data_IF_068890840783
#
_entry.id   IF_068890840783
#
_cell.length_a   1.000
_cell.length_b   1.000
_cell.length_c   1.000
_cell.angle_alpha   90.00
_cell.angle_beta   90.00
_cell.angle_gamma   90.00
#
_symmetry.space_group_name_H-M   'P 1'
#
loop_
_entity.id
_entity.type
_entity.pdbx_description
1 polymer ?
#
# COMPACT_ATOMS: atom_id res chain seq x y z
N UNK A 1 -45.70 26.62 11.66
CA UNK A 1 -45.74 25.29 11.05
C UNK A 1 -43.99 25.00 10.41
N UNK A 2 -43.24 24.55 11.09
CA UNK A 2 -42.01 23.46 10.03
C UNK A 2 -41.77 22.70 9.55
N UNK A 3 -41.44 23.00 8.66
CA UNK A 3 -40.96 21.40 7.44
C UNK A 3 -39.32 21.42 7.55
N UNK A 4 -39.32 20.08 8.19
CA UNK A 4 -37.55 19.26 8.19
C UNK A 4 -37.82 19.24 6.84
N UNK A 5 -36.41 19.61 6.52
CA UNK A 5 -35.61 19.25 5.25
C UNK A 5 -34.68 18.44 6.15
N UNK A 6 -35.36 17.09 5.69
CA UNK A 6 -34.08 15.79 6.04
C UNK A 6 -33.99 15.17 4.41
N UNK A 7 -32.98 15.30 3.77
CA UNK A 7 -32.28 14.26 2.57
C UNK A 7 -31.62 15.22 2.07
N UNK A 8 -30.13 15.19 2.31
CA UNK A 8 -29.19 15.63 1.35
C UNK A 8 -27.86 14.75 2.12
N UNK A 9 -27.68 13.67 2.52
CA UNK A 9 -26.44 13.32 2.96
C UNK A 9 -25.52 11.95 1.83
N UNK A 10 -26.27 11.50 1.03
CA UNK A 10 -26.14 10.15 0.73
C UNK A 10 -25.36 10.29 -0.69
N UNK A 11 -24.78 11.91 -1.76
CA UNK A 11 -24.58 11.55 -2.73
C UNK A 11 -23.29 11.82 -3.20
N UNK A 12 -22.39 13.09 -2.53
CA UNK A 12 -21.54 13.51 -2.77
C UNK A 12 -20.44 12.42 -2.34
N UNK A 13 -19.90 11.68 -1.78
CA UNK A 13 -19.17 10.48 -1.15
C UNK A 13 -19.10 9.41 -2.64
N UNK A 14 -20.10 9.14 -3.20
CA UNK A 14 -20.03 8.47 -4.48
C UNK A 14 -19.83 9.19 -5.71
N UNK A 15 -19.77 10.20 -5.95
CA UNK A 15 -19.36 10.89 -6.59
C UNK A 15 -18.22 11.89 -7.06
N UNK A 16 -17.73 11.80 -5.98
CA UNK A 16 -16.10 12.02 -5.79
C UNK A 16 -14.57 10.94 -5.75
N UNK A 17 -15.72 9.88 -5.25
CA UNK A 17 -14.34 8.56 -5.34
C UNK A 17 -14.82 8.49 -7.07
N UNK A 18 -16.08 8.31 -7.82
CA UNK A 18 -16.28 8.09 -9.46
C UNK A 18 -15.57 8.88 -10.41
N UNK A 19 -15.66 10.60 -10.08
CA UNK A 19 -14.29 11.25 -10.47
C UNK A 19 -13.44 11.61 -10.07
N UNK A 20 -12.63 10.77 -9.31
CA UNK A 20 -11.25 10.34 -8.88
C UNK A 20 -10.85 9.40 -9.34
N UNK A 21 -11.23 8.03 -9.73
CA UNK A 21 -11.57 7.40 -10.55
C UNK A 21 -11.25 7.43 -12.21
N UNK A 22 -12.44 8.24 -13.01
CA UNK A 22 -12.32 8.71 -14.32
C UNK A 22 -10.73 9.32 -14.49
N UNK A 23 -10.39 10.17 -13.15
CA UNK A 23 -9.50 11.19 -13.46
C UNK A 23 -7.65 10.20 -13.30
N UNK A 24 -7.95 9.03 -12.77
CA UNK A 24 -6.43 7.91 -12.79
C UNK A 24 -7.10 6.86 -13.90
N UNK A 25 -8.13 7.02 -14.24
CA UNK A 25 -8.31 5.74 -15.89
C UNK A 25 -6.89 7.13 -16.75
N UNK A 26 -8.30 8.07 -17.04
CA UNK A 26 -7.56 9.22 -17.98
C UNK A 26 -6.08 9.58 -17.82
N UNK A 27 -5.44 9.26 -16.87
CA UNK A 27 -4.21 9.32 -17.06
C UNK A 27 -3.29 8.09 -17.05
N UNK A 28 -3.62 7.22 -16.60
CA UNK A 28 -3.39 5.58 -17.26
C UNK A 28 -3.15 5.16 -18.83
N UNK A 29 -4.13 5.68 -19.48
CA UNK A 29 -4.07 5.92 -20.82
C UNK A 29 -3.31 6.83 -21.39
N UNK A 30 -2.84 7.89 -20.69
CA UNK A 30 -1.79 9.18 -21.51
C UNK A 30 -0.30 8.77 -21.17
N UNK A 31 -0.02 7.83 -20.38
CA UNK A 31 1.24 7.08 -19.59
C UNK A 31 1.27 6.04 -20.29
N UNK A 32 0.54 4.94 -20.78
CA UNK A 32 0.34 3.83 -21.86
C UNK A 32 0.79 4.22 -22.95
N UNK A 33 0.17 5.28 -23.39
CA UNK A 33 0.74 5.85 -24.76
C UNK A 33 2.09 6.48 -24.89
N UNK A 34 2.04 7.41 -23.62
CA UNK A 34 3.34 7.63 -23.78
C UNK A 34 4.41 6.95 -23.48
N UNK A 35 4.67 5.28 -23.56
CA UNK A 35 5.50 4.55 -23.14
C UNK A 35 5.97 3.67 -21.54
N UNK A 36 5.07 4.42 -20.96
CA UNK A 36 5.00 4.35 -19.01
C UNK A 36 4.24 2.74 -19.04
N UNK A 37 4.68 2.33 -17.95
CA UNK A 37 4.22 0.70 -17.33
C UNK A 37 3.89 1.31 -15.92
N UNK A 38 2.45 0.79 -15.58
CA UNK A 38 3.03 0.79 -14.03
C UNK A 38 3.64 -0.26 -13.29
N UNK A 39 4.20 -0.28 -12.17
CA UNK A 39 4.37 -1.20 -11.50
C UNK A 39 3.97 -1.33 -9.86
N UNK A 40 3.38 -0.15 -9.02
CA UNK A 40 2.59 -0.70 -8.61
C UNK A 40 1.32 0.41 -8.57
N UNK A 41 0.45 0.46 -7.57
CA UNK A 41 -0.62 1.07 -7.74
C UNK A 41 -0.73 2.45 -8.36
N UNK A 42 0.52 3.11 -7.55
CA UNK A 42 -0.01 4.70 -8.19
C UNK A 42 1.48 5.23 -9.02
N UNK A 43 2.33 4.29 -9.14
CA UNK A 43 3.85 4.77 -10.01
C UNK A 43 3.76 4.03 -11.03
N UNK A 44 4.61 5.01 -12.51
CA UNK A 44 4.62 4.18 -13.48
C UNK A 44 5.74 5.07 -14.08
N UNK A 45 6.57 3.96 -14.55
CA UNK A 45 7.93 3.91 -15.17
C UNK A 45 8.00 3.53 -16.53
N UNK A 46 8.89 3.53 -17.50
CA UNK A 46 9.46 3.30 -18.41
C UNK A 46 10.73 2.04 -18.05
N UNK A 47 10.50 0.74 -18.90
CA UNK A 47 11.06 -0.52 -18.39
C UNK A 47 12.58 -0.13 -17.70
N UNK A 48 12.71 -0.75 -16.48
CA UNK A 48 14.15 -0.27 -16.34
C UNK A 48 13.94 0.91 -15.02
N UNK A 49 13.53 1.93 -15.53
CA UNK A 49 13.19 2.78 -14.83
C UNK A 49 12.10 2.90 -13.11
N UNK A 50 12.26 2.18 -12.54
CA UNK A 50 10.95 1.94 -11.40
C UNK A 50 12.16 2.59 -10.39
N UNK A 51 11.32 3.15 -9.50
CA UNK A 51 12.19 3.55 -8.47
C UNK A 51 12.46 2.75 -7.34
N UNK A 52 13.40 2.53 -7.46
CA UNK A 52 14.09 1.15 -6.35
C UNK A 52 14.16 1.81 -5.04
N UNK A 53 13.66 3.05 -4.40
CA UNK A 53 13.77 3.20 -3.13
C UNK A 53 12.04 3.00 -3.01
N UNK A 54 11.33 3.20 -4.01
CA UNK A 54 9.69 3.02 -3.15
C UNK A 54 9.45 1.78 -3.37
N UNK A 55 9.92 0.71 -4.22
CA UNK A 55 10.27 -0.63 -4.50
C UNK A 55 10.36 -0.98 -3.20
N UNK A 56 11.72 -0.58 -2.60
CA UNK A 56 12.00 -1.04 -1.22
C UNK A 56 11.19 -1.38 -0.36
N UNK A 57 10.28 -0.31 -0.06
CA UNK A 57 8.91 -0.52 1.00
C UNK A 57 8.20 -1.58 0.20
N UNK A 58 7.70 -0.80 -0.93
CA UNK A 58 6.80 -2.63 -1.28
C UNK A 58 6.52 -3.63 -1.34
N UNK A 59 8.45 -4.09 -1.41
CA UNK A 59 8.39 -5.30 -1.07
C UNK A 59 9.21 -5.82 0.61
N UNK A 60 8.86 -4.85 1.49
CA UNK A 60 9.03 -5.63 2.44
C UNK A 60 10.60 -5.45 2.97
N UNK A 61 11.48 -4.55 2.35
CA UNK A 61 12.34 -4.54 2.38
C UNK A 61 12.82 -3.53 3.75
N UNK A 62 14.17 -3.64 4.42
CA UNK A 62 14.45 -2.80 5.42
C UNK A 62 15.13 -1.65 4.98
N UNK A 63 15.20 -0.65 6.20
CA UNK A 63 15.90 0.79 5.84
C UNK A 63 16.12 1.36 7.18
N UNK A 64 16.97 2.16 6.99
CA UNK A 64 17.15 3.26 7.74
C UNK A 64 16.89 4.71 7.45
N UNK A 65 16.13 5.41 8.44
CA UNK A 65 15.34 6.65 8.45
C UNK A 65 16.65 7.80 9.10
N UNK A 66 17.23 8.85 8.14
CA UNK A 66 18.01 9.29 8.96
C UNK A 66 17.66 10.88 9.42
N UNK A 67 17.63 11.21 10.45
CA UNK A 67 16.80 12.84 10.29
C UNK A 67 15.87 12.67 11.99
N UNK A 68 15.27 14.24 12.01
CA UNK A 68 14.41 13.94 12.96
C UNK A 68 13.23 13.40 12.59
N UNK A 69 12.30 12.92 13.36
CA UNK A 69 11.26 12.52 13.15
C UNK A 69 11.41 10.69 12.15
N UNK A 70 12.30 10.60 11.40
CA UNK A 70 12.54 9.78 10.31
C UNK A 70 12.43 8.20 11.17
N UNK A 71 11.29 7.37 10.04
CA UNK A 71 11.33 5.73 10.85
C UNK A 71 12.03 5.16 10.03
N UNK A 72 12.53 4.03 10.99
CA UNK A 72 13.14 2.92 10.35
C UNK A 72 12.47 1.58 10.56
N UNK A 73 13.21 0.28 9.63
CA UNK A 73 12.28 -0.89 9.76
C UNK A 73 13.57 -1.49 9.37
N UNK A 74 14.04 -2.69 10.77
CA UNK A 74 15.09 -3.37 10.54
C UNK A 74 14.77 -4.73 11.09
N UNK A 75 14.92 -5.90 10.81
CA UNK A 75 14.56 -6.89 10.88
C UNK A 75 12.75 -6.89 11.58
N UNK A 76 12.66 -7.22 12.54
CA UNK A 76 11.12 -6.98 13.15
C UNK A 76 11.09 -5.61 13.97
N UNK A 77 12.04 -4.66 14.39
CA UNK A 77 12.18 -3.56 14.95
C UNK A 77 11.38 -2.33 13.97
N UNK A 78 10.89 -1.78 13.96
CA UNK A 78 9.99 -0.59 13.64
C UNK A 78 10.60 0.40 14.70
N UNK A 79 11.01 1.60 14.19
CA UNK A 79 11.50 2.82 15.36
C UNK A 79 11.71 4.06 14.96
N UNK A 80 11.26 4.96 15.44
CA UNK A 80 11.22 6.50 15.09
C UNK A 80 12.32 7.44 15.51
N UNK A 81 12.93 8.43 14.81
CA UNK A 81 13.92 9.00 15.68
C UNK A 81 12.87 10.05 16.34
N UNK A 82 13.09 11.08 17.28
CA UNK A 82 13.02 11.94 18.27
C UNK A 82 12.58 13.14 17.02
N UNK A 83 11.80 13.84 17.08
CA UNK A 83 10.96 14.67 16.15
C UNK A 83 11.65 15.90 16.44
N UNK A 84 11.97 16.60 17.26
CA UNK A 84 12.51 18.12 18.01
C UNK A 84 13.89 17.91 17.37
N UNK A 85 14.34 18.49 16.36
CA UNK A 85 15.70 18.94 15.87
C UNK A 85 16.73 19.07 17.09
N UNK A 86 16.58 20.25 17.80
CA UNK A 86 17.63 20.07 18.52
C UNK A 86 18.18 19.10 19.78
N UNK A 87 17.08 18.31 19.97
CA UNK A 87 16.79 17.55 20.60
C UNK A 87 17.53 15.83 19.94
N UNK A 88 17.24 16.15 18.55
CA UNK A 88 17.88 14.98 17.41
C UNK A 88 19.44 15.30 17.62
N UNK A 89 20.15 16.71 17.67
CA UNK A 89 21.02 16.85 17.23
C UNK A 89 22.19 16.78 18.42
N UNK A 90 21.17 17.09 19.42
CA UNK A 90 22.21 16.77 20.81
C UNK A 90 22.14 15.60 21.58
N UNK A 91 21.04 14.47 21.16
CA UNK A 91 21.58 13.12 21.05
C UNK A 91 22.77 12.25 20.72
N UNK A 92 22.36 12.72 19.31
CA UNK A 92 23.85 12.29 18.13
C UNK A 92 25.01 13.26 18.89
N UNK A 93 25.24 14.50 19.25
CA UNK A 93 26.29 14.81 19.97
C UNK A 93 26.56 13.95 21.22
N UNK A 94 25.84 13.56 21.53
CA UNK A 94 26.08 12.58 23.42
C UNK A 94 26.87 11.22 22.60
N UNK A 95 26.97 11.04 21.54
CA UNK A 95 26.69 9.60 20.96
C UNK A 95 26.17 8.60 20.89
N UNK A 96 25.02 8.59 20.99
CA UNK A 96 23.53 8.35 20.84
C UNK A 96 22.85 8.39 20.14
N UNK A 97 22.13 7.07 19.95
CA UNK A 97 20.90 7.17 18.84
C UNK A 97 19.65 7.76 19.34
N UNK A 98 18.99 8.81 18.66
CA UNK A 98 18.42 9.82 18.76
C UNK A 98 16.54 9.11 18.52
N UNK A 99 16.57 7.43 19.25
CA UNK A 99 15.42 7.15 19.29
C UNK A 99 14.36 7.45 20.23
N UNK A 100 12.93 7.81 19.71
CA UNK A 100 11.59 8.64 20.43
C UNK A 100 11.24 7.60 20.32
N UNK A 101 10.46 6.26 20.17
CA UNK A 101 9.80 5.31 19.77
C UNK A 101 10.12 3.98 19.23
N UNK A 102 9.78 2.87 19.87
CA UNK A 102 10.17 1.92 19.37
C UNK A 102 8.94 0.89 18.97
N UNK A 103 8.71 0.10 18.09
CA UNK A 103 7.54 -1.11 18.35
C UNK A 103 8.06 -2.23 17.60
N UNK A 104 8.10 -3.92 17.83
CA UNK A 104 7.91 -5.14 17.47
C UNK A 104 7.34 -5.18 16.71
N UNK A 105 6.89 -5.77 15.22
CA UNK A 105 6.07 -6.21 14.40
C UNK A 105 6.00 -7.60 14.89
N UNK A 106 5.13 -8.26 15.38
CA UNK A 106 4.59 -9.70 15.66
C UNK A 106 4.23 -10.35 13.46
N UNK A 107 4.84 -11.44 13.89
CA UNK A 107 4.23 -12.27 12.91
C UNK A 107 3.10 -12.36 12.08
N UNK A 108 1.97 -11.76 12.53
CA UNK A 108 0.53 -11.79 12.44
C UNK A 108 0.68 -10.62 11.46
N UNK A 109 1.31 -9.23 12.25
CA UNK A 109 0.93 -8.16 11.78
C UNK A 109 2.14 -7.96 10.54
N UNK A 110 2.98 -8.58 10.24
CA UNK A 110 4.03 -8.48 9.32
C UNK A 110 3.41 -8.94 7.71
N UNK A 111 2.92 -10.41 8.14
CA UNK A 111 1.99 -11.19 7.44
C UNK A 111 0.88 -10.25 6.61
N UNK A 112 0.29 -9.49 7.23
CA UNK A 112 -1.24 -8.77 6.96
C UNK A 112 0.22 -7.57 6.45
N UNK A 113 0.90 -7.06 6.74
CA UNK A 113 1.66 -5.97 5.82
C UNK A 113 2.61 -6.55 4.42
N UNK A 114 2.51 -7.33 4.42
CA UNK A 114 3.02 -8.12 2.92
C UNK A 114 2.41 -8.84 2.04
N UNK A 115 1.30 -8.76 2.55
CA UNK A 115 -0.10 -8.67 1.60
C UNK A 115 -0.53 -8.07 1.04
N UNK A 116 -0.77 -6.51 1.92
CA UNK A 116 -1.18 -5.70 1.94
C UNK A 116 -0.18 -4.81 0.82
N UNK A 117 0.98 -4.24 0.98
CA UNK A 117 2.04 -3.96 0.45
C UNK A 117 2.69 -4.97 -0.87
N UNK A 118 2.25 -6.09 -0.76
CA UNK A 118 2.82 -6.82 -2.07
C UNK A 118 2.13 -6.94 -2.99
N UNK A 119 0.52 -7.24 -2.86
CA UNK A 119 -0.58 -7.15 -3.96
C UNK A 119 -0.77 -5.56 -4.05
N UNK A 120 -0.31 -4.27 -3.82
CA UNK A 120 -0.20 -2.94 -5.19
C UNK A 120 0.70 -3.24 -5.74
N UNK A 121 1.93 -3.68 -5.83
CA UNK A 121 2.96 -4.41 -7.00
C UNK A 121 2.45 -4.82 -7.99
N UNK A 122 2.51 -4.76 -9.39
CA UNK A 122 2.36 -5.18 -10.53
C UNK A 122 2.31 -6.92 -10.39
N UNK A 123 4.21 -7.21 -9.79
CA UNK A 123 4.57 -8.41 -9.38
C UNK A 123 2.87 -9.59 -8.70
N UNK A 124 2.54 -8.62 -7.59
CA UNK A 124 1.89 -9.21 -6.44
C UNK A 124 2.60 -9.72 -5.75
N UNK A 125 1.74 -11.28 -5.10
CA UNK A 125 2.32 -11.75 -4.24
C UNK A 125 2.86 -13.16 -4.38
N UNK A 126 3.19 -14.03 -3.80
CA UNK A 126 3.26 -15.64 -3.57
C UNK A 126 2.06 -15.90 -3.55
N UNK A 127 1.38 -17.32 -4.17
CA UNK A 127 0.49 -17.74 -3.53
C UNK A 127 0.35 -18.18 -2.74
N UNK A 128 1.16 -19.03 -2.01
CA UNK A 128 1.42 -19.28 -0.73
C UNK A 128 1.52 -18.81 0.39
N UNK A 129 1.42 -17.24 0.05
CA UNK A 129 1.13 -16.18 1.62
C UNK A 129 -0.19 -16.34 1.58
N UNK A 130 -1.08 -16.47 1.09
CA UNK A 130 -2.78 -16.49 0.88
C UNK A 130 -3.09 -17.55 1.56
N UNK A 131 -3.66 -17.79 3.02
CA UNK A 131 -3.81 -18.86 3.91
C UNK A 131 -5.23 -19.16 3.33
N UNK A 132 -5.54 -20.91 3.73
CA UNK A 132 -6.29 -21.44 3.20
C UNK A 132 -7.88 -20.68 3.32
N UNK A 133 -8.24 -20.29 4.36
CA UNK A 133 -9.51 -19.35 4.66
C UNK A 133 -10.08 -18.54 3.51
N UNK A 134 -8.78 -17.79 2.88
CA UNK A 134 -8.83 -16.56 1.83
C UNK A 134 -9.33 -16.92 0.22
N UNK A 135 -8.82 -18.37 0.11
CA UNK A 135 -8.74 -18.85 -1.38
C UNK A 135 -9.87 -18.39 -2.12
N UNK A 136 -11.14 -19.12 -1.20
CA UNK A 136 -12.60 -18.43 -2.00
C UNK A 136 -12.70 -17.00 -2.06
N UNK A 137 -12.63 -16.10 -0.93
CA UNK A 137 -12.11 -14.79 -1.55
C UNK A 137 -11.34 -14.18 -2.96
N UNK A 138 -9.96 -15.41 -2.87
CA UNK A 138 -9.06 -14.89 -4.41
C UNK A 138 -10.15 -15.35 -5.39
N UNK A 139 -10.38 -17.05 -5.34
CA UNK A 139 -10.90 -17.20 -6.81
C UNK A 139 -12.09 -16.33 -7.13
N UNK A 140 -13.17 -15.89 -6.23
CA UNK A 140 -14.28 -14.54 -6.56
C UNK A 140 -13.67 -14.08 -7.31
N UNK A 141 -12.24 -13.19 -6.55
CA UNK A 141 -11.86 -12.16 -7.45
C UNK A 141 -11.18 -12.07 -8.85
N UNK A 142 -10.69 -13.48 -9.16
CA UNK A 142 -10.22 -13.88 -10.23
C UNK A 142 -10.94 -14.03 -11.51
N UNK A 143 -12.79 -14.61 -10.77
CA UNK A 143 -13.89 -14.95 -11.43
C UNK A 143 -14.07 -13.26 -12.02
N UNK A 144 -14.03 -12.14 -11.01
CA UNK A 144 -14.05 -10.77 -11.14
C UNK A 144 -13.64 -10.17 -12.16
N UNK A 145 -12.31 -10.94 -12.23
CA UNK A 145 -11.41 -10.28 -13.94
C UNK A 145 -10.53 -9.38 -12.68
N UNK A 146 -10.46 -8.96 -11.56
CA UNK A 146 -9.94 -7.98 -10.62
C UNK A 146 -8.46 -8.69 -10.43
N UNK A 147 -8.18 -9.86 -10.19
CA UNK A 147 -7.00 -10.69 -9.65
C UNK A 147 -6.41 -11.61 -10.45
N UNK A 148 -5.23 -12.27 -11.04
CA UNK A 148 -4.79 -12.78 -11.76
C UNK A 148 -4.02 -14.11 -10.46
N UNK A 149 -4.23 -14.98 -10.51
CA UNK A 149 -3.65 -16.09 -9.59
C UNK A 149 -2.95 -17.27 -10.39
N UNK A 150 -1.91 -18.00 -9.91
CA UNK A 150 -1.14 -19.02 -10.32
C UNK A 150 -0.54 -19.10 -9.65
N UNK A 151 1.40 -19.06 -9.76
CA UNK A 151 2.48 -18.91 -8.37
C UNK A 151 2.05 -17.71 -7.86
N UNK A 152 1.65 -16.81 -8.43
CA UNK A 152 1.99 -15.15 -7.99
C UNK A 152 0.24 -14.75 -7.48
N UNK A 153 0.02 -14.43 -6.77
CA UNK A 153 -1.61 -13.14 -6.80
C UNK A 153 -1.24 -11.94 -6.89
N UNK A 154 -1.75 -11.16 -8.20
CA UNK A 154 -1.47 -10.21 -8.79
C UNK A 154 -2.40 -9.14 -9.17
N UNK A 155 -2.81 -8.06 -8.81
CA UNK A 155 -4.16 -7.52 -9.33
C UNK A 155 -4.01 -7.20 -10.91
N UNK A 156 -4.98 -7.70 -11.68
CA UNK A 156 -4.94 -6.94 -12.79
C UNK A 156 -5.20 -5.39 -12.75
N UNK A 157 -5.32 -4.80 -14.44
CA UNK A 157 -5.30 -3.26 -14.69
C UNK A 157 -6.49 -2.78 -13.95
N UNK A 158 -7.81 -3.77 -13.69
CA UNK A 158 -8.97 -3.02 -13.19
C UNK A 158 -8.94 -3.67 -11.63
N UNK A 159 -8.33 -4.64 -11.23
CA UNK A 159 -8.09 -4.63 -10.01
C UNK A 159 -7.13 -3.29 -9.42
N UNK A 160 -6.28 -3.01 -10.41
CA UNK A 160 -5.48 -2.09 -9.35
C UNK A 160 -5.93 -0.74 -8.46
N UNK A 161 -7.41 -0.44 -9.15
CA UNK A 161 -7.99 0.91 -8.40
C UNK A 161 -8.76 0.05 -7.16
N UNK A 162 -8.90 -0.81 -7.23
CA UNK A 162 -9.62 -1.57 -6.54
C UNK A 162 -8.99 -2.67 -5.02
N UNK A 163 -7.66 -2.09 -4.78
CA UNK A 163 -6.60 -3.04 -4.06
C UNK A 163 -7.22 -2.94 -2.45
N UNK A 164 -7.29 -1.68 -2.12
CA UNK A 164 -7.67 -1.90 -1.19
C UNK A 164 -8.36 -2.56 -0.52
N UNK A 165 -9.79 -2.83 -1.10
CA UNK A 165 -10.82 -3.33 -0.99
C UNK A 165 -10.15 -4.90 -1.26
N UNK A 166 -9.55 -5.05 -2.48
CA UNK A 166 -9.09 -6.84 -2.44
C UNK A 166 -8.05 -7.45 -1.35
N UNK A 167 -7.63 -6.39 -0.74
CA UNK A 167 -6.67 -6.56 0.26
C UNK A 167 -7.25 -7.10 1.56
N UNK A 168 -8.12 -6.14 1.80
CA UNK A 168 -9.27 -6.47 3.04
C UNK A 168 -10.25 -7.20 3.20
N UNK A 169 -10.78 -7.87 1.77
CA UNK A 169 -11.46 -9.10 1.43
C UNK A 169 -11.04 -10.24 1.78
N UNK A 170 -9.43 -10.28 1.67
CA UNK A 170 -8.28 -11.62 1.31
C UNK A 170 -8.30 -11.51 3.13
N UNK A 171 -7.81 -10.36 3.63
CA UNK A 171 -7.43 -10.59 5.24
C UNK A 171 -8.20 -10.47 6.29
N UNK A 172 -9.55 -10.20 6.29
CA UNK A 172 -10.68 -10.36 6.87
C UNK A 172 -11.28 -12.32 6.33
N UNK A 173 -10.73 -12.90 5.52
CA UNK A 173 -11.11 -14.27 5.49
C UNK A 173 -10.02 -14.87 5.99
N UNK A 174 -8.84 -14.67 6.31
CA UNK A 174 -8.16 -15.64 6.78
C UNK A 174 -8.34 -15.41 8.73
#
# INVERSE_FOLDING_TARGET
RRASCQTAGCGTVGVGLAMERIRMLTQAEALEAAGFGWYEVSNWSKPGGECRHNLLYWRDGQWWGAGPGAHSFIGRERFANVKRPERYADTLRGGDLPIGFTETVTDAEHHDEQVMLGLRLKEGIPAGWVGEGARGVVDKHVRGGLLTAGERIAVTDAGRLLADGIVTDILAAE
#
